data_IF_129612136525
#
_entry.id   IF_129612136525
#
_cell.length_a   1.000
_cell.length_b   1.000
_cell.length_c   1.000
_cell.angle_alpha   90.00
_cell.angle_beta   90.00
_cell.angle_gamma   90.00
#
_symmetry.space_group_name_H-M   'P 1'
#
loop_
_entity.id
_entity.type
_entity.pdbx_description
1 polymer ?
#
# COMPACT_ATOMS: atom_id res chain seq x y z
N UNK A 1 1.39 -21.72 27.88
CA UNK A 1 1.17 -21.06 26.56
C UNK A 1 -0.02 -19.87 26.56
N UNK A 2 0.25 -19.08 26.20
CA UNK A 2 -0.47 -17.96 26.19
C UNK A 2 -1.83 -18.56 24.49
N UNK A 3 -2.93 -18.15 25.48
CA UNK A 3 -3.97 -18.83 24.45
C UNK A 3 -4.60 -16.72 23.69
N UNK A 4 -3.68 -16.29 22.80
CA UNK A 4 -4.01 -15.60 21.67
C UNK A 4 -5.85 -16.09 21.25
N UNK A 5 -6.35 -15.20 21.54
CA UNK A 5 -8.02 -15.46 20.69
C UNK A 5 -7.75 -15.30 19.02
N UNK A 6 -7.37 -16.36 18.43
CA UNK A 6 -7.85 -16.42 17.08
C UNK A 6 -9.29 -15.64 16.52
N UNK A 7 -8.85 -14.08 16.89
CA UNK A 7 -9.36 -13.10 15.80
C UNK A 7 -10.14 -13.75 14.34
N UNK A 8 -10.97 -14.37 13.90
CA UNK A 8 -11.66 -14.75 12.52
C UNK A 8 -11.45 -13.71 11.76
N UNK A 9 -10.09 -12.55 11.71
CA UNK A 9 -9.56 -11.33 10.93
C UNK A 9 -9.36 -13.07 9.45
N UNK A 10 -10.81 -12.97 8.94
CA UNK A 10 -10.64 -13.41 7.17
C UNK A 10 -9.52 -12.81 7.10
N UNK A 11 -8.19 -13.64 6.85
CA UNK A 11 -6.55 -13.28 6.23
C UNK A 11 -7.45 -12.71 4.98
N UNK A 12 -6.52 -11.35 4.93
CA UNK A 12 -6.26 -10.50 3.61
C UNK A 12 -5.51 -11.40 2.72
N UNK A 13 -6.11 -12.38 1.74
CA UNK A 13 -5.37 -13.05 0.87
C UNK A 13 -5.61 -12.32 -0.24
N UNK A 14 -4.01 -11.55 -0.57
CA UNK A 14 -4.22 -10.63 -1.66
C UNK A 14 -4.06 -11.23 -2.87
N UNK A 15 -3.22 -12.65 -3.07
CA UNK A 15 -3.61 -13.55 -4.22
C UNK A 15 -4.57 -13.83 -4.48
N UNK A 16 -5.38 -13.87 -3.50
CA UNK A 16 -7.38 -14.30 -4.17
C UNK A 16 -8.06 -12.85 -4.19
N UNK A 17 -7.64 -12.19 -4.00
CA UNK A 17 -8.21 -10.73 -4.16
C UNK A 17 -8.06 -10.61 -4.90
N UNK A 18 -6.88 -10.46 -5.72
CA UNK A 18 -6.55 -10.10 -7.64
C UNK A 18 -7.05 -11.66 -8.29
N UNK A 19 -7.08 -12.54 -7.78
CA UNK A 19 -8.00 -13.57 -8.45
C UNK A 19 -9.26 -13.09 -8.58
N UNK A 20 -10.04 -12.68 -7.71
CA UNK A 20 -11.63 -12.75 -7.70
C UNK A 20 -11.13 -11.10 -8.88
N UNK A 21 -10.58 -10.16 -8.16
CA UNK A 21 -10.45 -9.15 -9.38
C UNK A 21 -10.44 -9.37 -11.34
N UNK A 22 -9.36 -10.18 -11.35
CA UNK A 22 -9.23 -10.95 -12.75
C UNK A 22 -10.51 -11.42 -13.49
N UNK A 23 -11.35 -12.39 -12.50
CA UNK A 23 -12.70 -12.75 -12.78
C UNK A 23 -13.38 -11.93 -13.03
N UNK A 24 -14.07 -10.84 -11.84
CA UNK A 24 -15.27 -10.18 -11.76
C UNK A 24 -14.91 -9.12 -13.45
N UNK A 25 -13.91 -9.19 -13.36
CA UNK A 25 -13.25 -8.05 -14.94
C UNK A 25 -13.75 -8.99 -15.95
N UNK A 26 -13.62 -10.43 -16.07
CA UNK A 26 -14.10 -11.15 -16.98
C UNK A 26 -12.77 -11.31 -17.54
N UNK A 27 -11.98 -11.35 -17.20
CA UNK A 27 -10.45 -11.24 -17.80
C UNK A 27 -10.01 -12.60 -17.99
N UNK A 28 -9.30 -13.29 -18.40
CA UNK A 28 -9.12 -15.07 -18.93
C UNK A 28 -7.47 -14.93 -18.31
N UNK A 29 -7.70 -15.59 -17.16
CA UNK A 29 -6.48 -16.06 -16.39
C UNK A 29 -5.04 -16.50 -17.49
N UNK A 30 -5.46 -17.26 -18.01
CA UNK A 30 -4.59 -17.84 -19.38
C UNK A 30 -4.00 -16.83 -19.93
N UNK A 31 -5.20 -15.94 -20.20
CA UNK A 31 -4.36 -14.57 -21.07
C UNK A 31 -3.28 -13.29 -20.17
N UNK A 32 -3.67 -13.77 -19.26
CA UNK A 32 -3.15 -12.82 -17.47
C UNK A 32 -1.98 -13.73 -17.43
N UNK A 33 -1.47 -14.66 -17.52
CA UNK A 33 -0.24 -15.21 -17.22
C UNK A 33 0.86 -15.56 -18.58
N UNK A 34 -0.20 -15.57 -20.29
CA UNK A 34 0.90 -14.94 -20.87
C UNK A 34 1.44 -13.99 -21.34
N UNK A 35 0.72 -12.81 -20.88
CA UNK A 35 1.48 -11.51 -20.66
C UNK A 35 2.61 -11.44 -19.19
N UNK A 36 2.61 -11.93 -18.36
CA UNK A 36 3.70 -12.03 -17.37
C UNK A 36 4.44 -13.17 -17.99
N UNK A 37 4.36 -13.12 -19.29
CA UNK A 37 5.69 -15.00 -19.46
C UNK A 37 5.63 -16.01 -18.48
N UNK A 38 4.56 -16.03 -17.96
CA UNK A 38 4.47 -17.27 -16.61
C UNK A 38 3.31 -18.44 -17.16
N UNK A 39 3.28 -19.80 -16.52
CA UNK A 39 2.59 -20.80 -17.19
C UNK A 39 1.51 -19.95 -16.34
N UNK A 40 0.39 -20.57 -16.53
CA UNK A 40 -1.33 -20.58 -15.87
C UNK A 40 -0.97 -21.32 -14.59
N UNK A 41 -0.56 -22.66 -14.32
CA UNK A 41 0.04 -23.33 -13.12
C UNK A 41 0.87 -22.60 -12.33
N UNK A 42 1.69 -21.61 -12.76
CA UNK A 42 2.55 -20.68 -12.11
C UNK A 42 1.45 -19.57 -11.40
N UNK A 43 1.17 -19.06 -12.33
CA UNK A 43 -0.03 -17.69 -11.84
C UNK A 43 -0.81 -18.94 -10.81
N UNK A 44 -1.45 -19.81 -10.97
CA UNK A 44 -2.51 -20.17 -10.04
C UNK A 44 -1.84 -20.60 -8.59
N UNK A 45 -0.61 -20.90 -8.60
CA UNK A 45 -0.10 -21.03 -7.42
C UNK A 45 0.40 -19.83 -6.64
N UNK A 46 0.47 -18.69 -7.80
CA UNK A 46 1.15 -17.15 -7.26
C UNK A 46 -0.64 -17.41 -6.27
N UNK A 47 -1.75 -17.16 -6.94
CA UNK A 47 -3.03 -16.50 -6.52
C UNK A 47 -3.51 -17.58 -5.23
N UNK A 48 -3.32 -18.35 -5.05
CA UNK A 48 -3.41 -19.18 -3.69
C UNK A 48 -2.57 -19.65 -3.30
N UNK A 49 -0.80 -18.80 -2.93
CA UNK A 49 0.11 -18.80 -1.88
C UNK A 49 -0.26 -17.51 -0.84
N UNK A 50 -0.55 -18.08 0.42
CA UNK A 50 -0.85 -17.18 1.52
C UNK A 50 -0.27 -15.68 1.70
N UNK A 51 1.45 -15.96 1.08
CA UNK A 51 2.40 -15.21 0.69
C UNK A 51 1.64 -14.83 -0.64
N UNK A 52 1.78 -13.49 -1.26
CA UNK A 52 1.42 -13.45 -2.26
C UNK A 52 2.72 -12.68 -2.61
N UNK A 53 3.34 -12.53 -4.10
CA UNK A 53 4.63 -12.45 -4.45
C UNK A 53 4.56 -10.64 -5.00
N UNK A 54 5.74 -10.23 -4.37
CA UNK A 54 6.43 -8.95 -4.89
C UNK A 54 5.33 -7.72 -5.17
N UNK A 55 5.30 -6.63 -4.86
CA UNK A 55 4.43 -4.96 -5.10
C UNK A 55 4.96 -5.22 -6.35
N UNK A 56 6.10 -5.57 -7.10
CA UNK A 56 6.80 -5.37 -8.67
C UNK A 56 5.52 -5.66 -9.45
N UNK A 57 5.05 -6.88 -9.16
CA UNK A 57 4.51 -7.86 -9.93
C UNK A 57 3.00 -7.17 -9.60
N UNK A 58 2.43 -6.61 -8.49
CA UNK A 58 1.50 -5.99 -8.37
C UNK A 58 1.19 -4.88 -9.80
N UNK A 59 1.89 -4.46 -9.59
CA UNK A 59 2.41 -3.03 -10.50
C UNK A 59 2.16 -3.19 -11.89
N UNK A 60 2.97 -4.17 -12.28
CA UNK A 60 2.62 -5.13 -13.53
C UNK A 60 1.22 -5.39 -14.09
N UNK A 61 0.61 -6.07 -13.48
CA UNK A 61 -0.65 -6.31 -13.56
C UNK A 61 -1.83 -5.55 -13.18
N UNK A 62 -1.51 -4.67 -12.62
CA UNK A 62 -1.97 -3.45 -12.37
C UNK A 62 -2.06 -2.42 -13.77
N UNK A 63 -0.84 -2.49 -14.46
CA UNK A 63 -1.04 -1.81 -15.61
C UNK A 63 -1.28 -2.74 -16.52
N UNK A 64 -1.20 -4.27 -16.57
CA UNK A 64 -1.67 -4.82 -17.73
C UNK A 64 -3.29 -4.93 -17.96
N UNK A 65 -3.95 -5.20 -16.92
CA UNK A 65 -5.40 -5.15 -16.90
C UNK A 65 -6.00 -4.28 -16.63
N UNK A 66 -5.11 -2.88 -17.02
CA UNK A 66 -5.91 -1.07 -16.29
C UNK A 66 -6.99 -1.48 -15.29
N UNK A 67 -6.46 -1.71 -14.05
CA UNK A 67 -6.96 -1.61 -12.66
C UNK A 67 -5.80 -1.20 -11.99
N UNK A 68 -6.21 -0.57 -10.83
CA UNK A 68 -5.75 0.38 -9.84
C UNK A 68 -5.42 -0.92 -8.73
N UNK A 69 -4.64 -1.77 -9.12
CA UNK A 69 -5.10 -2.90 -7.61
C UNK A 69 -4.34 -2.23 -5.83
N UNK A 70 -3.33 -1.51 -6.08
CA UNK A 70 -2.89 -1.11 -5.45
C UNK A 70 -3.72 -0.22 -4.08
N UNK A 71 -4.20 0.64 -5.52
CA UNK A 71 -5.57 1.38 -4.23
C UNK A 71 -6.39 0.86 -3.79
N UNK A 72 -7.25 -0.61 -4.69
CA UNK A 72 -7.56 -1.49 -3.91
C UNK A 72 -7.45 -2.23 -2.71
N UNK A 73 -6.10 -2.66 -2.42
CA UNK A 73 -5.10 -3.34 -1.42
C UNK A 73 -4.99 -2.40 -0.73
N UNK A 74 -4.91 -1.20 -0.27
CA UNK A 74 -5.05 0.14 0.28
C UNK A 74 -6.41 0.27 0.86
N UNK A 75 -6.93 0.66 0.27
CA UNK A 75 -9.10 0.57 0.51
C UNK A 75 -9.04 -0.80 1.20
N UNK A 76 -9.25 -1.52 1.17
CA UNK A 76 -9.38 -3.19 1.61
C UNK A 76 -8.81 -3.06 3.04
N UNK A 77 -7.47 -2.67 3.41
CA UNK A 77 -6.58 -2.75 4.49
C UNK A 77 -7.26 -1.77 5.06
N UNK A 78 -7.66 -0.51 4.90
CA UNK A 78 -7.97 0.90 5.40
C UNK A 78 -9.08 0.25 6.26
N UNK A 79 -10.31 -0.39 5.46
CA UNK A 79 -11.67 -0.72 5.67
C UNK A 79 -11.64 -1.83 6.93
N UNK A 80 -10.68 -2.84 6.75
CA UNK A 80 -10.14 -4.32 7.83
C UNK A 80 -9.78 -3.78 9.05
N UNK A 81 -8.80 -3.00 8.88
CA UNK A 81 -7.38 -2.39 9.86
C UNK A 81 -7.36 -0.60 9.97
N UNK A 82 -8.19 0.08 10.47
CA UNK A 82 -8.73 1.51 10.23
C UNK A 82 -7.63 1.94 10.83
N UNK A 83 -7.50 1.57 12.31
CA UNK A 83 -6.48 1.82 12.91
C UNK A 83 -5.09 2.03 12.89
N UNK A 84 -4.58 1.35 11.60
CA UNK A 84 -2.98 1.82 11.23
C UNK A 84 -3.28 2.76 10.38
N UNK A 85 -3.93 2.88 9.86
CA UNK A 85 -4.01 4.28 8.51
C UNK A 85 -4.91 5.53 9.15
N UNK A 86 -5.11 5.68 10.51
CA UNK A 86 -5.46 6.77 11.22
C UNK A 86 -4.20 7.53 12.20
N UNK A 87 -3.29 6.73 12.26
CA UNK A 87 -1.77 6.77 12.84
C UNK A 87 -1.64 8.39 12.48
N UNK A 88 -1.69 9.68 13.78
CA UNK A 88 -1.17 10.83 12.99
C UNK A 88 0.55 10.27 12.86
N UNK A 89 0.71 11.24 11.82
CA UNK A 89 2.39 10.90 11.61
C UNK A 89 3.04 11.55 13.13
N UNK A 90 2.53 12.24 13.25
CA UNK A 90 2.57 13.03 15.12
C UNK A 90 3.27 11.82 16.41
N UNK A 91 3.12 10.55 15.58
CA UNK A 91 3.44 9.47 16.58
C UNK A 91 5.00 9.09 16.45
N UNK A 92 5.28 9.29 15.20
CA UNK A 92 6.25 8.30 14.11
C UNK A 92 7.61 9.09 14.41
N UNK A 93 7.92 10.29 15.27
CA UNK A 93 8.70 10.64 15.45
C UNK A 93 9.29 10.30 16.74
N UNK A 94 9.07 9.72 17.64
CA UNK A 94 9.61 8.63 18.28
C UNK A 94 10.23 7.81 17.95
N UNK A 95 10.22 6.80 17.10
CA UNK A 95 11.12 5.81 16.91
C UNK A 95 12.30 6.25 15.93
N UNK A 96 12.40 6.89 15.82
CA UNK A 96 13.89 7.30 15.01
C UNK A 96 15.17 7.14 16.07
N UNK A 97 16.08 6.62 16.07
CA UNK A 97 17.25 6.82 17.00
C UNK A 97 18.33 7.96 16.78
N UNK A 98 17.86 8.99 17.79
CA UNK A 98 19.05 9.36 18.41
C UNK A 98 20.15 10.61 17.88
N UNK A 99 19.51 10.84 16.29
CA UNK A 99 20.82 11.69 15.35
C UNK A 99 19.81 12.30 14.46
N UNK A 100 18.54 12.42 14.52
CA UNK A 100 17.80 13.09 13.42
C UNK A 100 17.00 13.98 13.66
N UNK A 101 17.17 14.51 15.25
CA UNK A 101 16.46 15.44 15.84
C UNK A 101 17.10 17.22 15.07
N UNK A 102 18.07 17.61 14.75
CA UNK A 102 18.68 18.28 14.13
C UNK A 102 18.14 18.73 12.96
N UNK A 103 18.03 17.69 12.12
CA UNK A 103 17.89 17.61 10.48
C UNK A 103 16.51 17.52 10.59
N UNK A 104 15.67 17.34 11.03
CA UNK A 104 14.23 17.03 11.17
C UNK A 104 14.10 18.29 11.87
N UNK A 105 14.08 19.07 12.81
CA UNK A 105 14.26 20.38 13.52
C UNK A 105 14.16 21.51 12.14
N UNK A 106 15.56 21.31 11.96
CA UNK A 106 15.97 22.63 10.17
C UNK A 106 14.88 22.59 9.27
N UNK A 107 14.44 20.98 8.88
CA UNK A 107 13.44 21.09 7.71
C UNK A 107 11.88 22.02 8.38
N UNK A 108 11.80 21.55 9.76
CA UNK A 108 10.53 22.39 10.06
C UNK A 108 10.83 23.83 10.22
N UNK A 109 12.16 24.44 10.24
CA UNK A 109 12.49 26.09 10.55
C UNK A 109 12.49 26.22 9.02
N UNK A 110 12.78 25.58 8.15
CA UNK A 110 13.19 26.08 6.79
C UNK A 110 11.34 26.43 6.10
N UNK A 111 10.66 25.17 6.38
CA UNK A 111 9.28 24.97 5.94
C UNK A 111 8.75 26.31 6.44
N UNK A 112 8.70 26.83 7.76
CA UNK A 112 7.96 27.72 8.57
C UNK A 112 8.43 29.09 7.93
N UNK A 113 9.45 29.29 7.48
CA UNK A 113 10.06 30.80 6.72
C UNK A 113 10.03 30.43 5.58
N UNK A 114 9.60 29.40 4.87
CA UNK A 114 8.65 29.43 3.22
C UNK A 114 7.23 29.83 2.82
N UNK A 115 6.72 29.58 4.39
CA UNK A 115 5.44 29.83 4.29
C UNK A 115 5.10 31.01 5.03
N UNK A 116 5.85 31.97 5.55
CA UNK A 116 5.43 32.97 6.27
C UNK A 116 6.02 34.28 4.97
N UNK A 117 7.15 33.69 4.24
CA UNK A 117 7.37 34.96 2.86
C UNK A 117 6.14 34.95 2.31
N UNK A 118 5.49 33.30 1.78
CA UNK A 118 4.34 33.34 0.93
C UNK A 118 3.31 34.18 1.02
N UNK A 119 3.00 33.99 2.69
CA UNK A 119 1.86 34.79 3.04
C UNK A 119 2.37 36.35 2.92
N UNK A 120 3.57 36.55 3.43
CA UNK A 120 3.88 38.56 3.30
C UNK A 120 3.85 38.51 1.73
N UNK A 121 4.10 37.78 0.67
CA UNK A 121 4.03 38.09 -0.62
C UNK A 121 2.28 38.38 -0.73
N UNK A 122 1.88 37.71 -0.19
CA UNK A 122 0.16 37.42 -0.64
C UNK A 122 -0.66 38.85 -0.26
N UNK A 123 -0.26 39.34 1.00
CA UNK A 123 -0.79 40.29 1.12
C UNK A 123 0.40 41.69 0.68
N UNK A 124 1.33 41.78 0.04
CA UNK A 124 1.87 42.98 -0.63
C UNK A 124 1.15 42.85 -2.22
N UNK A 125 0.16 42.43 -2.26
CA UNK A 125 -0.47 42.68 -3.44
C UNK A 125 -1.73 43.31 -3.44
#
# INVERSE_FOLDING_TARGET
>A
MRNYPQAEYENLHIGQFIKDLISNNGIEYTWVAKQLGISATGLYHRFNSPIYSDIYEIVKLSMLINIDIMALIYKELNTRFPEFFKMKISEQASYLPGNQNNMTQKLIEENKKLYDLITVLKQSK
#
